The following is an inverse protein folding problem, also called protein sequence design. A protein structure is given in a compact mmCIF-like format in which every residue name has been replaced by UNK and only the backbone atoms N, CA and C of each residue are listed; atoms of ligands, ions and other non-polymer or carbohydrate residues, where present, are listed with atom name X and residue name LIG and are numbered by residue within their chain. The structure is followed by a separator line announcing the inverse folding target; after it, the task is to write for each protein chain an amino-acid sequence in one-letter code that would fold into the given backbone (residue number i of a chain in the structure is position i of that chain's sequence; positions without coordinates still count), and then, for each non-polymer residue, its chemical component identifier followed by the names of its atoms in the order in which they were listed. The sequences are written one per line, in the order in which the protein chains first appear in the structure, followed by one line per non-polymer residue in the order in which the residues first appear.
data_IF_685659218029
#
_entry.id   IF_685659218029
#
_cell.length_a   1.000
_cell.length_b   1.000
_cell.length_c   1.000
_cell.angle_alpha   90.00
_cell.angle_beta   90.00
_cell.angle_gamma   90.00
#
_symmetry.space_group_name_H-M   'P 1'
#
loop_
_entity.id
_entity.type
_entity.pdbx_description
1 polymer ?
#
# COMPACT_ATOMS: atom_id res chain seq x y z
N UNK A 1 -19.62 35.60 15.54
CA UNK A 1 -19.48 35.96 14.11
C UNK A 1 -17.45 35.47 14.28
N UNK A 2 -17.48 34.39 13.28
CA UNK A 2 -16.20 33.74 13.49
C UNK A 2 -15.94 33.87 12.11
N UNK A 3 -14.46 34.34 11.97
CA UNK A 3 -14.28 34.32 10.37
C UNK A 3 -13.17 32.77 9.89
N UNK A 4 -13.80 32.77 8.57
CA UNK A 4 -13.12 31.39 7.66
C UNK A 4 -11.16 31.34 7.49
N UNK A 5 -10.59 30.76 8.12
CA UNK A 5 -9.64 30.86 7.87
C UNK A 5 -8.95 30.13 6.54
N UNK A 6 -7.89 30.57 5.84
CA UNK A 6 -7.63 30.63 4.22
C UNK A 6 -6.77 29.59 4.10
N UNK A 7 -7.33 28.95 2.69
CA UNK A 7 -7.25 27.39 2.09
C UNK A 7 -5.64 27.53 1.84
N UNK A 8 -5.03 28.08 2.33
CA UNK A 8 -3.55 28.32 1.45
C UNK A 8 -2.24 27.69 2.10
N UNK A 9 -2.54 27.11 3.39
CA UNK A 9 -1.00 26.51 4.30
C UNK A 9 -1.01 24.71 3.86
N UNK A 10 -2.37 24.25 3.43
CA UNK A 10 -2.24 22.99 3.03
C UNK A 10 -1.27 22.48 1.84
N UNK A 11 -0.62 23.45 0.75
CA UNK A 11 -0.04 23.43 -0.38
C UNK A 11 1.53 23.00 -0.32
N UNK A 12 1.70 23.27 0.69
CA UNK A 12 3.27 23.08 0.35
C UNK A 12 3.66 21.75 1.57
N UNK A 13 3.15 20.81 1.94
CA UNK A 13 3.18 19.68 2.53
C UNK A 13 3.73 18.61 1.48
N UNK A 14 2.62 18.65 0.83
CA UNK A 14 2.68 17.42 0.01
C UNK A 14 3.81 17.36 -1.41
N UNK A 15 4.74 18.28 -1.53
CA UNK A 15 6.02 18.48 -2.26
C UNK A 15 6.82 17.67 -1.72
N UNK A 16 6.87 17.73 -0.61
CA UNK A 16 8.19 17.29 0.53
C UNK A 16 8.64 15.72 0.35
N UNK A 17 7.18 14.86 0.72
CA UNK A 17 7.09 13.68 0.63
C UNK A 17 7.69 12.85 -0.85
N UNK A 18 7.08 13.50 -1.87
CA UNK A 18 7.27 12.68 -3.05
C UNK A 18 8.74 12.80 -3.67
N UNK A 19 9.09 13.85 -3.19
CA UNK A 19 10.99 13.81 -3.37
C UNK A 19 11.71 12.88 -2.34
N UNK A 20 10.96 12.70 -1.43
CA UNK A 20 12.04 11.93 0.07
C UNK A 20 11.57 10.36 -0.56
N UNK A 21 10.32 9.94 -1.13
CA UNK A 21 10.51 8.54 -2.03
C UNK A 21 10.97 8.04 -3.18
N UNK A 22 11.38 9.44 -3.93
CA UNK A 22 12.70 8.72 -4.93
C UNK A 22 14.01 8.07 -4.15
N UNK A 23 14.23 9.24 -3.16
CA UNK A 23 15.51 8.81 -2.61
C UNK A 23 16.05 7.48 -1.94
N UNK A 24 14.57 6.69 -1.64
CA UNK A 24 14.58 5.76 -0.53
C UNK A 24 14.46 4.51 -1.12
N UNK A 25 14.73 5.17 -2.30
CA UNK A 25 14.56 3.66 -3.72
C UNK A 25 16.34 2.86 -3.57
N UNK A 26 16.19 1.36 -3.18
CA UNK A 26 17.40 0.60 -2.58
C UNK A 26 18.37 0.68 -4.70
N UNK A 27 17.88 1.19 -5.75
CA UNK A 27 18.73 1.28 -6.50
C UNK A 27 20.03 2.06 -6.82
N UNK A 28 20.52 2.94 -6.55
CA UNK A 28 21.00 3.93 -6.74
C UNK A 28 22.29 4.76 -5.66
N UNK A 29 22.32 3.86 -3.99
CA UNK A 29 23.39 4.28 -3.42
C UNK A 29 24.35 3.03 -2.82
N UNK A 30 25.38 3.79 -3.81
CA UNK A 30 26.81 2.66 -4.20
C UNK A 30 27.58 3.59 -3.00
N UNK A 31 27.30 4.30 -2.33
CA UNK A 31 28.48 5.23 -1.42
C UNK A 31 27.92 5.42 0.10
N UNK A 32 28.46 5.33 1.01
CA UNK A 32 28.99 5.44 2.57
C UNK A 32 27.81 6.38 2.96
N UNK A 33 28.01 7.43 2.71
CA UNK A 33 27.45 8.79 2.83
C UNK A 33 25.71 7.98 2.17
N UNK A 34 25.80 8.09 0.31
CA UNK A 34 24.24 7.96 0.22
C UNK A 34 23.46 6.57 1.14
N UNK A 35 23.84 5.79 1.87
CA UNK A 35 23.65 4.73 2.83
C UNK A 35 22.94 5.50 4.26
N UNK A 36 24.01 6.67 4.40
CA UNK A 36 23.63 7.05 5.79
C UNK A 36 22.38 8.34 5.79
N UNK A 37 22.32 8.61 4.55
CA UNK A 37 20.95 9.38 4.09
C UNK A 37 19.96 8.58 3.44
N UNK A 38 19.94 7.75 3.02
CA UNK A 38 18.77 6.52 3.08
C UNK A 38 18.40 6.14 4.37
N UNK A 39 19.24 6.15 5.62
CA UNK A 39 18.80 5.68 6.83
C UNK A 39 18.52 7.02 7.69
N UNK A 40 18.99 7.78 7.36
CA UNK A 40 18.27 9.15 7.74
C UNK A 40 17.10 9.52 7.20
N UNK A 41 16.45 9.31 6.06
CA UNK A 41 15.14 9.98 5.56
C UNK A 41 14.19 8.56 6.07
N UNK A 42 14.67 7.02 6.21
CA UNK A 42 13.77 6.25 6.00
C UNK A 42 13.66 5.98 8.14
N UNK A 43 14.25 6.81 8.64
CA UNK A 43 14.14 7.25 10.14
C UNK A 43 13.21 8.06 10.13
N UNK A 44 13.38 9.14 9.41
CA UNK A 44 11.98 10.27 9.47
C UNK A 44 11.02 9.83 8.98
N UNK A 45 11.19 9.24 7.77
CA UNK A 45 9.78 8.41 7.19
C UNK A 45 9.10 7.64 8.05
N UNK A 46 9.86 6.85 9.14
CA UNK A 46 9.29 5.93 10.42
C UNK A 46 8.53 6.47 11.06
N UNK A 47 9.34 7.75 11.73
CA UNK A 47 9.17 8.82 12.59
C UNK A 47 7.82 9.49 12.23
N UNK A 48 7.61 9.63 10.75
CA UNK A 48 6.55 10.52 10.73
C UNK A 48 5.35 10.00 10.17
N UNK A 49 5.41 8.57 9.75
CA UNK A 49 5.09 7.52 9.96
C UNK A 49 3.90 6.98 10.97
N UNK A 50 4.65 7.77 12.24
CA UNK A 50 4.03 7.85 13.54
C UNK A 50 3.48 8.82 14.27
N UNK A 51 3.17 10.06 13.56
CA UNK A 51 2.67 11.38 14.01
C UNK A 51 1.32 11.76 13.37
N UNK A 52 0.08 11.02 12.30
CA UNK A 52 -0.21 11.48 12.21
C UNK A 52 -1.60 10.42 12.34
N UNK A 53 -3.10 10.48 12.57
CA UNK A 53 -3.95 9.45 12.59
C UNK A 53 -4.27 8.89 11.30
N UNK A 54 -4.03 9.16 10.29
CA UNK A 54 -4.14 8.79 8.82
C UNK A 54 -2.62 7.73 8.35
N UNK A 55 -2.07 8.52 9.01
CA UNK A 55 -0.80 8.10 8.86
C UNK A 55 -0.21 6.95 9.87
N UNK A 56 -0.62 6.78 11.13
CA UNK A 56 -0.98 5.87 12.30
C UNK A 56 -1.67 3.99 11.58
N UNK A 57 -2.56 4.75 10.93
CA UNK A 57 -3.50 3.27 10.29
C UNK A 57 -2.81 2.90 9.35
N UNK A 58 -1.80 3.80 8.42
CA UNK A 58 -0.86 2.88 7.27
C UNK A 58 -0.14 2.45 7.66
N UNK A 59 0.76 2.77 8.94
CA UNK A 59 2.15 2.78 9.70
C UNK A 59 1.19 0.98 10.68
N UNK A 60 0.35 1.36 10.78
CA UNK A 60 -0.53 -0.23 11.80
C UNK A 60 -0.42 -0.94 11.04
N UNK A 61 -0.72 -1.04 9.90
CA UNK A 61 -0.91 -1.75 8.06
C UNK A 61 0.18 -2.22 7.69
N UNK A 62 1.17 -1.59 7.48
CA UNK A 62 3.01 -2.32 6.98
C UNK A 62 3.13 -2.67 8.57
N UNK A 63 3.40 -2.08 9.44
CA UNK A 63 3.47 -3.70 10.52
C UNK A 63 2.76 -5.00 10.59
N UNK A 64 1.22 -4.90 10.53
CA UNK A 64 0.69 -6.39 10.53
C UNK A 64 1.24 -6.93 9.18
N UNK A 65 1.41 -6.19 7.72
CA UNK A 65 1.88 -6.81 6.95
C UNK A 65 3.28 -7.63 7.22
N UNK A 66 4.10 -6.37 8.20
CA UNK A 66 5.72 -6.85 8.62
C UNK A 66 5.48 -8.69 9.34
N UNK A 67 4.60 -8.74 10.18
CA UNK A 67 4.09 -10.01 11.34
C UNK A 67 3.88 -10.85 10.67
N UNK A 68 3.20 -10.36 9.62
CA UNK A 68 2.11 -11.69 8.59
C UNK A 68 3.44 -12.57 7.98
N UNK A 69 4.36 -11.74 7.58
CA UNK A 69 5.79 -11.97 6.65
C UNK A 69 6.77 -12.89 7.53
N UNK A 70 6.52 -12.16 8.73
CA UNK A 70 7.90 -13.14 9.96
C UNK A 70 6.65 -14.81 10.13
N UNK A 71 5.74 -14.60 10.44
CA UNK A 71 4.62 -16.01 10.63
C UNK A 71 5.03 -16.72 9.28
N UNK A 72 4.70 -16.30 7.98
CA UNK A 72 5.38 -17.11 7.43
C UNK A 72 6.33 -17.29 6.60
N UNK A 73 7.41 -17.00 7.41
CA UNK A 73 8.88 -16.91 7.30
C UNK A 73 9.23 -18.12 6.75
N UNK A 74 8.45 -19.24 7.50
CA UNK A 74 9.06 -20.78 7.56
C UNK A 74 8.58 -21.54 5.74
N UNK A 75 8.87 -22.49 5.20
CA UNK A 75 8.41 -23.11 4.14
C UNK A 75 7.67 -24.11 4.89
N UNK A 76 6.36 -24.32 3.97
CA UNK A 76 5.40 -24.86 4.21
C UNK A 76 4.43 -24.73 5.73
N UNK A 77 4.41 -23.18 5.65
CA UNK A 77 3.81 -22.64 6.88
C UNK A 77 2.35 -23.01 6.61
N UNK A 78 1.80 -23.04 5.71
CA UNK A 78 0.27 -23.61 5.40
C UNK A 78 0.10 -25.07 5.51
N UNK A 79 0.89 -25.78 6.13
CA UNK A 79 1.11 -27.14 6.28
C UNK A 79 1.43 -28.47 4.90
N UNK A 80 1.26 -28.01 3.36
CA UNK A 80 1.95 -28.19 2.69
C UNK A 80 3.22 -27.76 2.01
N UNK A 81 3.84 -26.91 0.81
CA UNK A 81 4.83 -26.76 0.43
C UNK A 81 4.95 -25.64 -0.02
N UNK A 82 3.98 -24.46 0.61
CA UNK A 82 3.80 -23.03 0.32
C UNK A 82 5.72 -22.93 0.68
N UNK A 83 6.00 -21.61 -0.26
CA UNK A 83 7.57 -20.89 -0.13
C UNK A 83 6.61 -19.96 1.36
N UNK A 84 8.07 -19.48 1.74
CA UNK A 84 8.10 -18.27 2.69
C UNK A 84 7.58 -17.17 1.82
N UNK A 85 7.21 -16.25 2.23
CA UNK A 85 6.93 -14.72 1.76
C UNK A 85 8.40 -14.09 1.60
N UNK A 86 8.24 -13.99 0.22
CA UNK A 86 9.40 -13.18 -0.74
C UNK A 86 10.04 -11.67 -0.14
N UNK A 87 11.07 -11.09 0.61
CA UNK A 87 11.23 -9.99 1.06
C UNK A 87 11.11 -9.13 -0.52
N UNK A 88 11.62 -8.97 -1.49
CA UNK A 88 10.95 -8.23 -2.23
C UNK A 88 9.80 -8.28 -2.52
N UNK A 89 8.70 -9.13 -2.37
CA UNK A 89 7.64 -9.14 -2.47
C UNK A 89 6.54 -8.14 -1.12
N UNK A 90 7.23 -8.01 -0.21
CA UNK A 90 6.95 -7.44 1.38
C UNK A 90 7.92 -6.12 1.32
N UNK A 91 8.67 -5.69 0.23
CA UNK A 91 9.14 -4.20 0.30
C UNK A 91 8.07 -3.99 -1.09
N UNK A 92 7.55 -4.51 -1.86
CA UNK A 92 6.88 -4.22 -2.74
C UNK A 92 5.02 -3.64 -2.31
N UNK A 93 4.96 -4.72 -1.64
CA UNK A 93 3.37 -4.06 -0.64
C UNK A 93 3.37 -3.18 0.54
N UNK A 94 4.41 -2.89 0.89
CA UNK A 94 4.83 -2.13 2.14
C UNK A 94 4.81 -0.51 1.23
N UNK A 95 5.75 -0.75 0.08
CA UNK A 95 5.81 0.12 -1.16
C UNK A 95 4.68 0.81 -1.32
N UNK A 96 3.39 -0.24 -2.00
CA UNK A 96 2.38 0.22 -2.79
C UNK A 96 1.27 0.55 -1.36
N UNK A 97 1.71 0.52 -0.14
CA UNK A 97 0.93 0.68 1.03
C UNK A 97 0.91 1.99 1.17
N UNK A 98 2.21 3.18 0.86
CA UNK A 98 2.69 4.29 1.38
C UNK A 98 2.19 4.97 -0.23
N UNK A 99 1.96 4.18 -1.27
CA UNK A 99 1.56 4.93 -2.41
C UNK A 99 0.50 5.59 -2.46
N UNK A 100 -0.36 4.17 -1.47
CA UNK A 100 -1.55 4.43 -1.67
C UNK A 100 -2.27 6.10 -0.91
N UNK A 101 -3.32 7.06 -1.97
CA UNK A 101 -3.41 8.26 -1.30
C UNK A 101 -4.18 8.20 -0.10
N UNK A 102 -4.00 8.93 0.43
CA UNK A 102 -4.81 9.28 1.83
C UNK A 102 -6.28 9.37 1.95
N UNK A 103 -6.73 8.61 2.60
CA UNK A 103 -8.36 8.38 3.01
C UNK A 103 -9.00 7.26 1.96
N UNK A 104 -8.27 6.51 1.26
CA UNK A 104 -7.78 5.20 0.44
C UNK A 104 -8.12 4.04 1.89
N UNK A 105 -9.22 3.08 1.57
CA UNK A 105 -9.06 2.16 2.81
C UNK A 105 -8.05 1.34 2.34
N UNK A 106 -8.00 0.78 3.72
CA UNK A 106 -6.76 -0.51 3.67
C UNK A 106 -6.99 -1.48 3.47
N UNK A 107 -6.46 -2.68 2.45
CA UNK A 107 -7.14 -3.58 2.45
C UNK A 107 -6.75 -4.87 3.50
N UNK A 108 -7.06 -6.38 3.10
CA UNK A 108 -6.84 -7.37 4.25
C UNK A 108 -5.41 -7.80 3.66
N UNK A 109 -4.36 -8.57 4.04
CA UNK A 109 -3.75 -9.24 3.42
C UNK A 109 -3.59 -10.70 3.74
N UNK A 110 -3.00 -11.34 2.86
CA UNK A 110 -2.73 -12.68 2.48
C UNK A 110 -1.99 -13.58 2.39
N UNK A 111 -0.87 -14.06 2.68
CA UNK A 111 -0.19 -14.68 1.84
C UNK A 111 -0.26 -15.80 1.01
N UNK A 112 0.10 -15.55 -0.07
CA UNK A 112 0.29 -16.90 -1.07
C UNK A 112 1.17 -17.71 -0.99
N UNK A 113 0.77 -18.88 -1.95
CA UNK A 113 1.95 -20.33 -1.77
C UNK A 113 2.98 -20.13 -2.35
N UNK A 114 2.92 -19.04 -3.28
CA UNK A 114 3.90 -18.92 -4.21
C UNK A 114 5.02 -17.58 -3.59
N UNK A 115 4.96 -17.28 -2.46
CA UNK A 115 5.57 -16.74 -1.46
C UNK A 115 5.28 -14.54 -2.25
N UNK A 116 4.17 -14.58 -2.92
CA UNK A 116 3.64 -13.20 -3.03
C UNK A 116 2.49 -12.59 -1.87
N UNK A 117 2.43 -11.74 -2.07
CA UNK A 117 1.11 -11.22 -1.16
C UNK A 117 -0.01 -11.10 -1.83
N UNK A 118 -0.97 -11.11 -1.39
CA UNK A 118 -2.33 -10.51 -1.68
C UNK A 118 -3.08 -9.64 -0.50
N UNK A 119 -3.37 -8.64 -1.72
CA UNK A 119 -3.77 -6.88 -0.90
C UNK A 119 -5.80 -7.08 -1.26
N UNK A 120 -6.56 -7.27 -0.05
CA UNK A 120 -7.84 -7.37 -0.64
C UNK A 120 -8.71 -6.66 -0.12
N UNK A 121 -9.44 -5.97 -0.94
CA UNK A 121 -10.31 -4.52 -0.66
C UNK A 121 -11.88 -5.62 -0.84
N UNK A 122 -12.45 -6.00 0.15
CA UNK A 122 -14.14 -6.80 0.46
C UNK A 122 -14.83 -5.89 0.90
N UNK A 123 -16.07 -5.15 0.46
CA UNK A 123 -16.99 -4.51 0.64
C UNK A 123 -18.31 -5.02 0.83
N UNK A 124 -18.19 -6.50 0.43
CA UNK A 124 -19.49 -7.89 0.06
C UNK A 124 -18.72 -8.56 -0.37
N UNK A 125 -19.68 -10.32 -0.32
CA UNK A 125 -19.49 -11.29 -1.05
C UNK A 125 -19.63 -10.94 -2.07
N UNK A 126 -19.83 -9.81 -2.93
CA UNK A 126 -20.04 -9.99 -4.01
C UNK A 126 -19.17 -8.38 -4.89
N UNK A 127 -18.39 -8.05 -3.99
CA UNK A 127 -17.76 -6.57 -4.18
C UNK A 127 -16.57 -6.55 -3.87
N UNK A 128 -15.40 -7.18 -4.31
CA UNK A 128 -14.05 -7.51 -4.00
C UNK A 128 -13.14 -6.94 -5.22
N UNK A 129 -12.56 -6.02 -4.74
CA UNK A 129 -11.07 -6.35 -5.43
C UNK A 129 -9.49 -6.69 -4.62
N UNK A 130 -8.90 -7.57 -5.71
CA UNK A 130 -7.83 -8.77 -5.22
C UNK A 130 -6.67 -8.34 -6.06
N UNK A 131 -5.41 -7.50 -5.10
CA UNK A 131 -4.23 -7.12 -5.91
C UNK A 131 -2.82 -7.93 -5.41
N UNK A 132 -2.85 -9.32 -6.28
CA UNK A 132 -1.34 -9.95 -5.63
C UNK A 132 0.16 -9.13 -6.20
N UNK A 133 0.88 -9.27 -5.21
CA UNK A 133 2.84 -8.57 -5.24
C UNK A 133 2.90 -9.73 -5.03
N UNK A 134 3.93 -9.80 -6.01
CA UNK A 134 5.17 -10.53 -6.14
C UNK A 134 6.32 -10.00 -6.08
N UNK A 135 7.83 -10.65 -6.36
CA UNK A 135 9.24 -9.97 -6.55
C UNK A 135 9.25 -9.02 -7.55
N UNK A 136 8.22 -9.37 -8.59
CA UNK A 136 8.30 -8.28 -10.07
C UNK A 136 7.64 -7.17 -9.88
N UNK A 137 7.64 -6.03 -10.49
CA UNK A 137 7.23 -5.39 -10.49
C UNK A 137 5.79 -5.03 -11.24
N UNK A 138 5.16 -5.77 -11.30
CA UNK A 138 4.14 -6.62 -12.19
C UNK A 138 3.31 -6.78 -10.91
N UNK A 139 1.75 -5.94 -10.90
CA UNK A 139 0.60 -6.01 -10.33
C UNK A 139 -0.27 -6.98 -11.09
N UNK A 140 -0.51 -7.87 -10.29
CA UNK A 140 -2.04 -8.74 -10.98
C UNK A 140 -3.07 -8.26 -9.96
N UNK A 141 -4.18 -8.20 -10.54
CA UNK A 141 -5.19 -7.53 -10.01
C UNK A 141 -6.51 -8.19 -10.45
N UNK A 142 -7.07 -8.68 -9.63
CA UNK A 142 -8.96 -9.13 -9.89
C UNK A 142 -9.70 -8.22 -9.56
N UNK A 143 -11.05 -8.01 -9.88
CA UNK A 143 -12.34 -7.54 -9.39
C UNK A 143 -13.62 -8.61 -9.52
N UNK A 144 -14.63 -7.95 -8.53
CA UNK A 144 -15.58 -8.77 -8.64
C UNK A 144 -16.68 -7.62 -8.24
N UNK A 145 -17.58 -7.71 -9.15
CA UNK A 145 -18.83 -6.28 -8.95
C UNK A 145 -19.97 -6.92 -9.07
N UNK A 146 -20.74 -7.57 -8.16
CA UNK A 146 -21.81 -7.72 -8.76
C UNK A 146 -21.67 -9.20 -9.55
N UNK A 147 -22.28 -8.92 -10.99
CA UNK A 147 -22.33 -10.47 -11.76
C UNK A 147 -20.77 -9.80 -12.98
N UNK A 148 -20.21 -8.20 -12.60
CA UNK A 148 -19.26 -8.12 -13.70
C UNK A 148 -18.01 -8.59 -12.98
N UNK A 149 -16.68 -9.15 -13.61
CA UNK A 149 -16.04 -9.68 -13.15
C UNK A 149 -14.59 -9.08 -13.88
N UNK A 150 -13.23 -9.04 -13.58
CA UNK A 150 -11.90 -9.21 -14.71
C UNK A 150 -11.06 -9.35 -13.85
N UNK A 151 -9.79 -9.67 -14.64
CA UNK A 151 -8.16 -9.16 -14.18
C UNK A 151 -7.66 -8.67 -14.82
N UNK A 152 -6.88 -8.17 -14.56
CA UNK A 152 -5.64 -7.29 -15.46
C UNK A 152 -4.41 -7.41 -14.31
N UNK A 153 -3.13 -6.63 -15.47
CA UNK A 153 -1.86 -6.59 -14.96
C UNK A 153 -1.41 -5.65 -15.24
N UNK A 154 -1.18 -4.57 -13.90
CA UNK A 154 -0.10 -3.35 -14.13
C UNK A 154 1.12 -2.96 -13.40
N UNK A 155 1.53 -2.62 -14.11
CA UNK A 155 3.18 -2.09 -13.89
C UNK A 155 3.59 -0.85 -12.44
N UNK A 156 4.34 -1.39 -11.84
CA UNK A 156 4.18 -0.34 -10.43
C UNK A 156 5.67 -0.27 -10.24
N UNK A 157 6.09 1.15 -10.05
CA UNK A 157 7.27 1.51 -9.90
C UNK A 157 7.64 1.35 -8.64
N UNK A 158 6.91 1.53 -7.77
CA UNK A 158 7.25 1.67 -6.05
C UNK A 158 6.53 2.72 -5.85
N UNK A 159 5.98 3.79 -6.30
CA UNK A 159 5.94 5.10 -5.74
C UNK A 159 4.70 5.48 -6.27
N UNK A 160 4.06 5.24 -7.35
CA UNK A 160 2.79 5.94 -7.83
C UNK A 160 1.83 4.78 -7.95
N UNK A 161 0.73 4.25 -7.19
CA UNK A 161 -0.40 3.61 -7.50
C UNK A 161 -0.64 3.94 -8.65
N UNK A 162 -0.24 2.83 -10.19
CA UNK A 162 -1.03 2.76 -11.44
C UNK A 162 -2.43 3.49 -11.54
N UNK A 163 -3.10 4.45 -12.03
CA UNK A 163 -4.59 5.14 -11.72
C UNK A 163 -5.59 4.04 -12.56
N UNK A 164 -5.53 2.99 -13.27
CA UNK A 164 -6.37 1.90 -13.47
C UNK A 164 -6.70 0.97 -12.12
N UNK A 165 -5.43 0.51 -11.22
CA UNK A 165 -5.28 -0.13 -10.34
C UNK A 165 -6.04 0.60 -9.08
N UNK A 166 -6.01 1.81 -8.64
CA UNK A 166 -6.44 2.81 -7.34
C UNK A 166 -8.11 3.20 -8.12
N UNK A 167 -8.61 3.48 -9.69
CA UNK A 167 -9.86 3.40 -10.11
C UNK A 167 -10.41 2.22 -9.36
N UNK A 168 -9.87 0.93 -10.10
CA UNK A 168 -10.55 -0.03 -9.00
C UNK A 168 -11.00 -0.43 -7.51
N UNK A 169 -9.98 -0.09 -6.89
CA UNK A 169 -10.11 0.06 -5.29
C UNK A 169 -11.05 0.57 -5.40
N UNK A 170 -11.30 2.38 -5.66
CA UNK A 170 -12.64 3.27 -5.46
C UNK A 170 -13.73 2.55 -5.78
N UNK A 171 -13.77 1.86 -6.98
CA UNK A 171 -14.99 1.63 -8.02
C UNK A 171 -15.48 0.14 -6.59
N UNK A 172 -14.71 -0.42 -6.44
CA UNK A 172 -15.40 -1.51 -5.01
C UNK A 172 -15.95 -0.94 -3.72
N UNK A 173 -14.73 -0.07 -2.56
CA UNK A 173 -14.95 0.46 -1.71
C UNK A 173 -15.50 1.47 -1.51
N UNK A 174 -16.04 2.50 -2.84
CA UNK A 174 -16.67 3.83 -2.67
C UNK A 174 -15.37 4.39 -2.05
N UNK A 175 -15.51 5.84 -2.49
CA UNK A 175 -14.56 6.50 -1.27
C UNK A 175 -15.00 6.78 -0.22
N UNK A 176 -14.33 6.43 0.56
CA UNK A 176 -14.91 6.29 2.11
C UNK A 176 -15.35 7.56 2.48
N UNK A 177 -16.15 8.58 2.23
CA UNK A 177 -16.54 9.39 2.58
C UNK A 177 -18.23 10.14 1.61
N UNK A 178 -18.96 9.07 1.42
CA UNK A 178 -20.60 9.89 1.17
C UNK A 178 -21.22 9.18 2.40
N UNK A 179 -22.35 10.40 2.56
CA UNK A 179 -23.28 10.36 4.13
C UNK A 179 -24.30 9.85 3.41
N UNK A 180 -24.92 8.95 4.13
CA UNK A 180 -26.65 8.47 4.15
C UNK A 180 -26.98 8.54 3.18
N UNK A 181 -28.00 7.92 2.22
CA UNK A 181 -28.95 8.13 1.68
C UNK A 181 -30.13 7.51 2.73
N UNK A 182 -30.92 8.25 3.12
CA UNK A 182 -32.03 8.15 3.81
C UNK A 182 -33.06 8.24 2.94
N UNK A 183 -33.98 7.27 2.86
CA UNK A 183 -35.15 6.83 2.20
C UNK A 183 -35.96 6.46 3.97
#
# INVERSE_FOLDING_TARGET
MLRPISATTVGICCIGYAALNAYAQPGSAVSVEAQTVTRAASALMKSAEDSQAIFSEKSSSISQLGELADECSAQGWDGYDAAPIDAIALINAQNFLRALPSGTALPEFAPEPDGSISLDWIQSRYRIFSLSIGPSNRLAYAWLDGTDKGHAVAHFGGSIVPPRVLAGIKSIVGDSNAPIRIV
#
